data_IF_974586491105
#
_entry.id   IF_974586491105
#
_cell.length_a   1.000
_cell.length_b   1.000
_cell.length_c   1.000
_cell.angle_alpha   90.00
_cell.angle_beta   90.00
_cell.angle_gamma   90.00
#
_symmetry.space_group_name_H-M   'P 1'
#
loop_
_entity.id
_entity.type
_entity.pdbx_description
1 polymer ?
#
# COMPACT_ATOMS: atom_id res chain seq x y z
N UNK A 1 -3.40 4.61 24.39
CA UNK A 1 -3.82 5.22 22.78
C UNK A 1 -2.75 6.15 23.10
N UNK A 2 -1.73 6.08 22.12
CA UNK A 2 -0.93 6.63 21.59
C UNK A 2 -1.23 7.84 20.27
N UNK A 3 -1.59 9.12 20.57
CA UNK A 3 -1.75 9.81 19.23
C UNK A 3 -0.92 10.01 18.16
N UNK A 4 -1.03 9.46 16.91
CA UNK A 4 -0.10 9.05 15.99
C UNK A 4 -0.23 10.42 14.91
N UNK A 5 -0.96 11.40 15.14
CA UNK A 5 -0.57 12.88 14.77
C UNK A 5 1.39 13.29 14.92
N UNK A 6 1.22 13.80 13.85
CA UNK A 6 3.13 14.28 13.89
C UNK A 6 3.86 12.74 13.33
N UNK A 7 3.42 11.52 13.42
CA UNK A 7 4.00 10.47 12.90
C UNK A 7 3.56 9.79 11.79
N UNK A 8 5.41 9.55 11.38
CA UNK A 8 5.56 9.30 9.67
C UNK A 8 4.66 8.28 9.39
N UNK A 9 4.10 7.32 8.48
CA UNK A 9 3.50 5.86 8.07
C UNK A 9 4.80 4.89 8.44
N UNK A 10 5.50 5.14 8.18
CA UNK A 10 7.10 4.25 7.92
C UNK A 10 7.71 3.95 9.73
N UNK A 11 6.98 5.06 10.52
CA UNK A 11 7.00 4.95 11.89
C UNK A 11 6.22 4.39 13.00
N UNK A 12 4.75 3.93 12.31
CA UNK A 12 3.82 3.15 12.99
C UNK A 12 4.11 2.50 13.94
N UNK A 13 3.63 2.36 14.89
CA UNK A 13 4.29 1.23 15.59
C UNK A 13 3.60 0.07 15.87
N UNK A 14 4.23 -1.16 15.40
CA UNK A 14 3.88 -2.61 15.09
C UNK A 14 3.53 -2.38 13.27
N UNK A 15 4.15 -1.50 12.93
CA UNK A 15 3.31 -1.70 11.39
C UNK A 15 4.08 -2.94 10.64
N UNK A 16 5.44 -3.33 10.86
CA UNK A 16 6.48 -4.33 9.87
C UNK A 16 6.05 -5.26 11.00
N UNK A 17 5.58 -5.41 11.99
CA UNK A 17 5.32 -6.82 12.31
C UNK A 17 3.87 -7.32 12.72
N UNK A 18 2.99 -6.72 12.19
CA UNK A 18 1.75 -6.63 11.60
C UNK A 18 1.62 -7.54 9.94
N UNK A 19 3.09 -6.75 9.64
CA UNK A 19 3.17 -6.54 8.45
C UNK A 19 1.86 -6.04 6.73
N UNK A 20 1.09 -4.55 7.58
CA UNK A 20 0.71 -3.72 7.06
C UNK A 20 1.21 -2.70 6.50
N UNK A 21 0.55 -2.74 5.16
CA UNK A 21 0.62 -1.37 4.21
C UNK A 21 -0.49 -0.14 4.37
N UNK A 22 0.39 0.70 4.45
CA UNK A 22 -1.07 2.16 4.18
C UNK A 22 -0.77 2.20 2.48
N UNK A 23 -1.66 2.30 1.99
CA UNK A 23 -1.75 2.46 1.04
C UNK A 23 -2.40 4.18 0.25
N UNK A 24 -3.32 4.26 0.85
CA UNK A 24 -4.14 5.86 1.10
C UNK A 24 -4.32 6.69 1.83
N UNK A 25 -4.40 7.81 1.78
CA UNK A 25 -4.52 8.35 2.55
C UNK A 25 -5.94 9.78 1.78
N UNK A 26 -6.75 9.57 3.17
CA UNK A 26 -7.90 11.14 2.37
C UNK A 26 -7.73 11.86 3.76
N UNK A 27 -7.33 12.99 3.99
CA UNK A 27 -7.21 14.36 4.75
C UNK A 27 -8.11 14.65 5.63
N UNK A 28 -8.15 15.02 6.50
CA UNK A 28 -9.52 15.69 6.89
C UNK A 28 -9.81 16.90 6.30
N UNK A 29 -11.22 16.95 6.30
CA UNK A 29 -12.06 17.53 5.25
C UNK A 29 -11.94 17.58 3.94
N UNK A 30 -10.61 16.49 3.34
CA UNK A 30 -10.58 16.99 2.00
C UNK A 30 -11.44 15.41 1.08
N UNK A 31 -12.23 15.53 0.03
CA UNK A 31 -12.81 14.82 -0.35
C UNK A 31 -11.23 13.61 -1.36
N UNK A 32 -10.67 14.47 -1.82
CA UNK A 32 -9.62 13.42 -2.76
C UNK A 32 -9.10 12.38 -1.90
N UNK A 33 -8.72 11.53 -2.12
CA UNK A 33 -7.85 10.49 -1.40
C UNK A 33 -6.48 10.41 -2.65
N UNK A 34 -5.43 10.15 -1.82
CA UNK A 34 -4.02 10.17 -1.87
C UNK A 34 -3.16 9.15 -2.03
N UNK A 35 -1.74 8.84 -2.58
CA UNK A 35 -1.45 8.03 -2.28
C UNK A 35 -0.36 8.04 -0.67
N UNK A 36 -0.59 6.87 -0.04
CA UNK A 36 0.51 6.95 1.20
C UNK A 36 1.40 6.32 1.46
N UNK A 37 2.43 7.20 1.32
CA UNK A 37 4.14 6.74 1.22
C UNK A 37 4.37 6.68 2.46
N UNK A 38 5.66 6.06 2.85
CA UNK A 38 6.22 5.70 4.50
C UNK A 38 6.52 7.37 5.14
N UNK A 39 6.98 8.16 3.98
CA UNK A 39 7.23 9.69 4.44
C UNK A 39 5.63 10.16 4.75
N UNK A 40 5.14 9.81 4.87
CA UNK A 40 3.68 10.16 4.58
C UNK A 40 3.18 10.81 6.47
N UNK A 41 3.37 12.01 6.62
CA UNK A 41 2.82 12.41 8.23
C UNK A 41 1.52 12.32 8.34
N UNK A 42 1.17 11.93 9.41
CA UNK A 42 -0.36 11.56 9.67
C UNK A 42 -0.64 12.75 10.81
N UNK A 43 -2.06 13.43 10.63
CA UNK A 43 -2.67 14.07 10.80
C UNK A 43 -3.94 13.77 11.81
N UNK A 44 -4.70 14.60 12.68
CA UNK A 44 -5.61 14.18 13.47
C UNK A 44 -6.91 13.78 12.36
N UNK A 45 -7.44 13.19 12.91
CA UNK A 45 -8.71 12.20 11.72
C UNK A 45 -8.59 12.54 10.31
N UNK A 46 -7.35 12.26 9.81
CA UNK A 46 -7.14 11.49 8.79
C UNK A 46 -7.46 9.88 8.40
N UNK A 47 -8.18 9.64 7.61
CA UNK A 47 -8.30 8.30 7.03
C UNK A 47 -7.35 7.78 6.54
N UNK A 48 -6.96 6.38 6.88
CA UNK A 48 -6.04 6.03 6.34
C UNK A 48 -6.66 4.74 5.48
N UNK A 49 -6.15 4.21 4.21
CA UNK A 49 -6.48 2.73 4.26
C UNK A 49 -5.11 1.78 4.14
N UNK A 50 -5.86 0.78 5.17
CA UNK A 50 -4.29 0.17 5.67
C UNK A 50 -4.46 -1.49 4.40
N UNK A 51 -3.41 -2.27 4.22
CA UNK A 51 -3.82 -3.29 3.36
C UNK A 51 -2.83 -4.46 4.49
N UNK A 52 -3.71 -5.24 4.71
CA UNK A 52 -2.94 -6.71 5.51
C UNK A 52 -3.55 -7.57 5.92
N UNK A 53 -3.09 -8.59 6.81
CA UNK A 53 -4.22 -9.71 6.89
C UNK A 53 -5.17 -9.77 7.69
N UNK A 54 -6.52 -10.51 7.66
CA UNK A 54 -7.22 -9.55 8.74
C UNK A 54 -7.00 -9.51 10.47
N UNK A 55 -6.25 -10.91 10.56
CA UNK A 55 -5.76 -10.86 12.20
C UNK A 55 -4.60 -9.55 12.58
N UNK A 56 -3.90 -9.29 11.18
CA UNK A 56 -3.07 -8.22 11.55
C UNK A 56 -3.66 -7.32 11.06
N UNK A 57 -4.50 -6.98 10.80
CA UNK A 57 -5.60 -5.39 10.53
C UNK A 57 -6.49 -5.29 11.56
N UNK A 58 -6.60 -6.45 12.30
CA UNK A 58 -7.37 -6.17 14.03
C UNK A 58 -6.20 -5.85 14.73
N UNK A 59 -4.77 -6.15 14.87
CA UNK A 59 -3.98 -5.82 15.46
C UNK A 59 -3.63 -4.19 15.01
N UNK A 60 -3.52 -3.91 14.25
CA UNK A 60 -3.11 -3.02 13.31
C UNK A 60 -4.17 -1.57 14.11
N UNK A 61 -5.42 -2.03 13.88
CA UNK A 61 -6.74 -1.18 14.47
C UNK A 61 -6.15 -0.66 15.70
N UNK A 62 -6.17 -1.54 16.96
CA UNK A 62 -5.61 -1.40 18.29
C UNK A 62 -4.40 -0.45 18.21
N UNK A 63 -3.75 -0.09 17.31
CA UNK A 63 -2.98 0.46 17.34
C UNK A 63 -2.70 2.34 16.54
N UNK A 64 -3.56 2.10 15.58
CA UNK A 64 -4.15 3.49 14.77
C UNK A 64 -4.66 4.15 15.12
N UNK A 65 -5.94 3.65 15.64
CA UNK A 65 -7.41 4.01 15.68
C UNK A 65 -8.66 2.69 15.68
N UNK A 66 -9.76 3.71 15.38
CA UNK A 66 -10.78 2.83 14.71
C UNK A 66 -11.49 2.84 13.54
N UNK A 67 -11.90 1.35 12.79
CA UNK A 67 -12.44 1.30 11.54
C UNK A 67 -13.58 2.46 11.14
N UNK A 68 -13.08 3.11 10.22
CA UNK A 68 -13.95 4.14 9.58
C UNK A 68 -14.58 3.24 8.51
N UNK A 69 -15.96 4.12 8.47
CA UNK A 69 -16.72 3.29 7.48
C UNK A 69 -16.81 3.51 5.54
N UNK A 70 -15.96 4.73 5.59
CA UNK A 70 -15.87 5.14 4.35
C UNK A 70 -15.12 3.99 3.89
N UNK A 71 -15.36 3.44 2.11
CA UNK A 71 -14.44 2.50 0.96
C UNK A 71 -13.45 3.73 0.95
N UNK A 72 -12.80 4.01 1.17
CA UNK A 72 -11.55 4.76 0.28
C UNK A 72 -10.75 3.99 -1.32
N UNK A 73 -11.16 3.20 -1.60
CA UNK A 73 -11.21 2.58 -2.82
C UNK A 73 -12.11 3.31 -3.50
N UNK A 74 -13.52 3.62 -3.35
CA UNK A 74 -14.38 4.63 -4.53
C UNK A 74 -14.30 5.86 -4.33
N UNK A 75 -13.75 6.31 -2.90
CA UNK A 75 -13.48 7.61 -2.84
C UNK A 75 -12.53 8.49 -4.18
N UNK A 76 -12.71 10.02 -4.81
CA UNK A 76 -12.77 10.59 -5.15
C UNK A 76 -10.94 10.70 -5.35
N UNK A 77 -9.89 10.79 -6.21
CA UNK A 77 -8.90 11.18 -6.15
C UNK A 77 -7.66 10.71 -7.65
N UNK A 78 -7.11 10.84 -7.80
CA UNK A 78 -5.82 10.07 -8.68
C UNK A 78 -4.71 9.19 -8.06
N UNK A 79 -5.79 8.44 -7.26
CA UNK A 79 -5.21 6.87 -7.43
C UNK A 79 -5.66 5.71 -7.96
N UNK A 80 -4.80 4.66 -8.56
CA UNK A 80 -5.00 3.98 -9.12
C UNK A 80 -3.79 2.81 -8.77
N UNK A 81 -3.86 1.50 -9.16
CA UNK A 81 -3.61 0.65 -9.16
C UNK A 81 -3.25 -0.28 -10.47
N UNK A 82 -2.21 -1.00 -10.54
CA UNK A 82 -1.65 -2.25 -11.64
C UNK A 82 -1.06 -3.18 -11.24
N UNK A 83 -1.21 -4.40 -11.57
CA UNK A 83 -0.31 -6.02 -11.27
C UNK A 83 0.98 -5.75 -12.29
N UNK A 84 2.29 -5.78 -11.73
CA UNK A 84 3.08 -5.54 -12.79
C UNK A 84 3.55 -6.53 -12.26
N UNK A 85 4.46 -7.57 -13.39
CA UNK A 85 4.94 -8.75 -13.18
C UNK A 85 6.38 -8.72 -13.19
N UNK A 86 7.35 -8.56 -12.51
CA UNK A 86 8.70 -8.73 -12.17
C UNK A 86 9.78 -9.28 -12.70
N UNK A 87 10.06 -8.65 -13.76
CA UNK A 87 11.13 -9.55 -14.65
C UNK A 87 12.37 -8.53 -15.56
N UNK A 88 12.82 -7.23 -14.74
CA UNK A 88 13.71 -6.95 -14.72
C UNK A 88 14.61 -7.46 -13.91
N UNK A 89 15.75 -7.59 -14.80
CA UNK A 89 16.93 -8.24 -14.09
C UNK A 89 17.75 -7.19 -13.23
N UNK A 90 17.39 -6.08 -13.69
CA UNK A 90 18.46 -4.99 -12.70
C UNK A 90 18.03 -5.11 -10.97
N UNK A 91 16.49 -5.12 -10.76
CA UNK A 91 16.08 -5.53 -9.34
C UNK A 91 15.81 -6.88 -8.98
N UNK A 92 16.50 -7.86 -9.61
CA UNK A 92 16.23 -8.91 -9.13
C UNK A 92 16.83 -9.51 -7.81
N UNK A 93 16.12 -9.70 -6.93
CA UNK A 93 16.80 -10.49 -5.24
C UNK A 93 16.85 -8.75 -4.67
N UNK A 94 16.52 -8.07 -4.97
CA UNK A 94 16.38 -6.54 -3.91
C UNK A 94 15.19 -7.01 -3.27
N UNK A 95 14.86 -6.27 -1.70
CA UNK A 95 13.72 -6.29 -1.10
C UNK A 95 12.93 -5.26 -1.58
N UNK A 96 11.74 -5.24 -1.18
CA UNK A 96 10.45 -3.55 -1.38
C UNK A 96 11.80 -2.60 -1.09
N UNK A 97 11.74 -2.67 0.04
CA UNK A 97 12.95 -1.69 0.32
C UNK A 97 13.77 -0.79 -0.05
N UNK A 98 15.08 -1.67 -0.56
CA UNK A 98 15.86 -1.66 -1.82
C UNK A 98 15.37 -1.39 -3.11
N UNK A 99 13.89 -1.22 -3.09
CA UNK A 99 13.73 -0.69 -5.15
C UNK A 99 13.60 0.78 -4.92
N UNK A 100 12.81 1.12 -3.68
CA UNK A 100 12.98 2.77 -2.92
C UNK A 100 12.07 3.20 -4.14
N UNK A 101 11.17 2.43 -4.56
CA UNK A 101 9.79 2.67 -5.84
C UNK A 101 9.61 3.78 -5.34
N UNK A 102 8.97 4.55 -3.51
CA UNK A 102 8.19 5.51 -2.87
C UNK A 102 8.98 6.44 -3.49
N UNK A 103 10.22 6.35 -3.49
CA UNK A 103 10.98 7.81 -4.01
C UNK A 103 11.30 8.00 -4.69
N UNK A 104 11.46 7.03 -5.68
CA UNK A 104 11.63 7.34 -7.30
C UNK A 104 10.74 7.76 -8.03
N UNK A 105 9.34 6.97 -7.58
CA UNK A 105 8.20 6.81 -8.40
C UNK A 105 6.89 7.69 -7.98
N UNK A 106 6.91 7.62 -6.34
CA UNK A 106 5.43 8.14 -5.59
C UNK A 106 4.53 6.93 -5.79
N UNK A 107 5.19 5.66 -5.76
CA UNK A 107 3.77 4.73 -5.75
C UNK A 107 4.77 3.64 -4.19
N UNK A 108 3.49 2.61 -3.92
CA UNK A 108 3.56 1.98 -2.67
C UNK A 108 3.45 0.22 -3.52
N UNK A 109 3.84 -0.73 -2.98
CA UNK A 109 3.41 -1.88 -3.59
C UNK A 109 2.81 -2.76 -2.09
N UNK A 110 1.44 -3.23 -2.09
CA UNK A 110 0.46 -3.12 -1.40
C UNK A 110 0.72 -4.80 -1.19
N UNK A 111 0.71 -6.01 -2.50
CA UNK A 111 1.05 -7.23 -2.66
C UNK A 111 1.64 -7.43 -3.45
N UNK A 112 2.06 -8.92 -3.06
CA UNK A 112 2.85 -9.51 -4.18
C UNK A 112 2.34 -10.71 -3.79
N UNK A 113 2.40 -11.26 -5.47
CA UNK A 113 2.25 -13.19 -5.49
C UNK A 113 3.36 -13.44 -6.20
N UNK A 114 3.55 -14.93 -5.80
CA UNK A 114 4.45 -15.53 -5.93
C UNK A 114 3.59 -16.93 -6.00
N UNK A 115 3.93 -17.24 -7.65
CA UNK A 115 3.64 -18.92 -7.64
C UNK A 115 1.80 -19.24 -6.75
N UNK A 116 1.09 -18.23 -7.06
CA UNK A 116 -0.34 -18.61 -6.73
C UNK A 116 -0.42 -18.19 -4.77
N UNK A 117 0.98 -17.71 -4.27
CA UNK A 117 0.85 -17.54 -3.11
C UNK A 117 0.84 -15.94 -2.89
N UNK A 118 -0.28 -15.40 -2.41
CA UNK A 118 -0.29 -13.69 -1.90
C UNK A 118 0.58 -13.36 -0.78
N UNK A 119 1.16 -12.15 -0.26
CA UNK A 119 1.69 -11.78 0.43
C UNK A 119 1.61 -10.58 0.83
N UNK A 120 1.49 -9.79 1.49
CA UNK A 120 1.59 -8.43 1.71
C UNK A 120 3.03 -7.76 1.76
N UNK A 121 3.20 -6.73 1.15
CA UNK A 121 4.47 -6.34 0.53
C UNK A 121 5.34 -5.84 2.10
N UNK A 122 6.03 -6.19 2.96
CA UNK A 122 6.71 -5.72 4.14
C UNK A 122 8.34 -5.46 3.11
N UNK A 123 8.76 -4.23 4.04
CA UNK A 123 10.11 -3.43 3.50
C UNK A 123 10.90 -4.44 3.13
N UNK A 124 11.27 -5.75 3.94
CA UNK A 124 12.28 -6.32 4.24
C UNK A 124 12.09 -7.44 3.37
N UNK A 125 10.61 -8.24 2.37
CA UNK A 125 10.46 -9.14 1.58
C UNK A 125 11.09 -8.72 0.33
N UNK A 126 12.47 -9.95 0.16
CA UNK A 126 12.75 -10.20 -1.47
C UNK A 126 12.11 -10.33 -2.52
N UNK A 127 12.25 -10.06 -3.40
CA UNK A 127 11.46 -9.91 -4.52
C UNK A 127 12.14 -10.57 -5.93
N UNK A 128 11.92 -11.67 -6.42
CA UNK A 128 12.00 -12.68 -7.48
C UNK A 128 11.47 -12.49 -8.92
N UNK A 129 12.35 -13.06 -9.93
CA UNK A 129 12.14 -13.18 -11.02
C UNK A 129 10.67 -13.82 -11.02
N UNK A 130 9.71 -13.41 -12.23
CA UNK A 130 7.85 -13.44 -11.75
C UNK A 130 6.87 -13.44 -10.70
N UNK A 131 7.73 -12.58 -9.67
CA UNK A 131 6.62 -12.43 -8.67
C UNK A 131 5.80 -10.86 -9.35
N UNK A 132 4.42 -11.03 -9.23
CA UNK A 132 3.49 -10.25 -9.58
C UNK A 132 3.13 -9.08 -8.65
N UNK A 133 3.38 -7.74 -8.87
CA UNK A 133 3.04 -6.48 -7.87
C UNK A 133 2.16 -5.70 -8.22
N UNK A 134 1.25 -5.62 -6.72
CA UNK A 134 -0.15 -4.78 -6.74
C UNK A 134 1.09 -3.34 -6.66
N UNK A 135 0.61 -2.34 -7.70
CA UNK A 135 1.50 -0.93 -7.48
C UNK A 135 0.71 -0.17 -7.39
N UNK A 136 0.56 0.49 -6.59
CA UNK A 136 -0.88 1.54 -6.34
C UNK A 136 0.38 3.15 -6.11
N UNK A 137 -0.74 3.69 -7.10
CA UNK A 137 0.00 5.24 -7.18
C UNK A 137 -0.80 6.12 -8.57
N UNK A 138 -0.36 7.47 -8.82
CA UNK A 138 -0.88 7.80 -9.50
C UNK A 138 -0.77 6.88 -10.95
N UNK A 139 -1.60 7.72 -11.82
CA UNK A 139 -1.66 6.84 -12.96
C UNK A 139 -0.19 6.92 -14.12
N UNK A 140 0.29 8.71 -13.76
CA UNK A 140 1.80 8.43 -14.62
C UNK A 140 3.12 7.67 -14.22
N UNK A 141 2.79 7.67 -12.14
CA UNK A 141 3.88 6.78 -11.40
C UNK A 141 3.85 5.25 -11.44
N UNK A 142 2.33 5.16 -11.54
CA UNK A 142 2.53 3.36 -11.98
C UNK A 142 2.76 2.94 -13.03
N UNK A 143 2.61 3.69 -14.64
CA UNK A 143 3.27 3.66 -15.15
C UNK A 143 4.93 3.63 -15.71
N UNK A 144 5.85 4.61 -15.07
CA UNK A 144 7.33 4.66 -15.14
C UNK A 144 7.37 3.60 -13.59
N UNK A 145 6.56 3.18 -12.75
CA UNK A 145 7.27 2.09 -11.98
C UNK A 145 7.38 0.33 -12.89
N UNK A 146 6.40 0.71 -13.43
CA UNK A 146 5.88 -1.00 -14.27
C UNK A 146 7.06 -0.67 -15.28
N UNK A 147 7.37 0.15 -16.37
CA UNK A 147 8.75 0.32 -16.90
C UNK A 147 9.84 0.33 -16.32
N UNK A 148 9.89 0.48 -14.92
CA UNK A 148 11.36 -0.01 -14.26
C UNK A 148 10.85 -1.44 -14.10
N UNK A 149 10.68 -1.91 -13.34
CA UNK A 149 10.54 -3.29 -12.89
C UNK A 149 10.30 -4.70 -13.66
N UNK A 150 9.60 -4.12 -15.25
CA UNK A 150 9.55 -4.89 -16.45
C UNK A 150 8.21 -5.40 -16.51
N UNK A 151 8.49 -6.09 -18.30
CA UNK A 151 7.43 -6.92 -18.63
C UNK A 151 5.55 -5.96 -18.49
N UNK A 152 5.13 -5.17 -19.24
CA UNK A 152 3.80 -4.97 -19.56
C UNK A 152 2.69 -5.01 -18.58
N UNK A 153 2.27 -4.16 -18.30
CA UNK A 153 0.86 -3.58 -17.46
C UNK A 153 -0.07 -4.66 -17.75
N UNK A 154 -0.35 -5.68 -16.97
CA UNK A 154 -1.57 -6.40 -17.52
C UNK A 154 -2.58 -5.29 -16.83
N UNK A 155 -3.06 -5.20 -17.53
CA UNK A 155 -4.76 -4.47 -17.62
C UNK A 155 -5.26 -5.85 -17.03
N UNK A 156 -5.60 -5.64 -15.78
CA UNK A 156 -6.27 -6.86 -15.28
C UNK A 156 -7.08 -5.80 -14.14
N UNK A 157 -8.24 -5.21 -15.07
CA UNK A 157 -9.42 -4.38 -14.47
C UNK A 157 -10.43 -5.54 -14.63
N UNK A 158 -10.26 -6.57 -14.30
CA UNK A 158 -11.12 -8.40 -14.89
C UNK A 158 -10.99 -8.33 -13.14
N UNK A 159 -11.98 -8.09 -12.12
CA UNK A 159 -12.42 -9.14 -10.98
C UNK A 159 -12.70 -10.44 -11.52
N UNK A 160 -11.58 -10.73 -10.65
CA UNK A 160 -11.77 -12.38 -10.55
C UNK A 160 -10.99 -12.38 -9.68
N UNK A 161 -11.04 -11.91 -8.30
CA UNK A 161 -10.74 -12.46 -6.66
C UNK A 161 -10.71 -11.24 -5.93
N UNK A 162 -12.14 -11.49 -4.99
CA UNK A 162 -12.28 -10.64 -3.90
C UNK A 162 -11.33 -10.46 -3.14
N UNK A 163 -10.42 -9.43 -2.46
CA UNK A 163 -9.36 -10.55 -1.85
C UNK A 163 -9.93 -10.44 -0.28
N UNK A 164 -9.23 -11.44 0.77
CA UNK A 164 -9.48 -11.37 1.93
C UNK A 164 -8.80 -10.48 2.80
N UNK A 165 -8.60 -9.55 2.28
CA UNK A 165 -7.87 -8.36 2.61
C UNK A 165 -8.49 -7.30 2.40
N UNK A 166 -9.40 -6.58 3.14
CA UNK A 166 -10.17 -5.08 2.84
C UNK A 166 -9.62 -4.14 3.44
N UNK A 167 -9.40 -3.20 2.89
CA UNK A 167 -8.60 -2.10 3.11
C UNK A 167 -9.69 -1.18 4.51
N UNK A 168 -9.02 -1.61 5.41
CA UNK A 168 -9.81 -0.71 6.87
C UNK A 168 -9.03 0.72 6.73
N UNK A 169 -10.20 1.62 6.25
CA UNK A 169 -9.91 3.06 6.55
C UNK A 169 -10.17 2.74 8.17
N UNK A 170 -9.34 3.53 8.13
CA UNK A 170 -8.83 3.95 9.88
C UNK A 170 -8.86 5.44 10.15
N UNK A 171 -9.49 5.98 10.98
CA UNK A 171 -9.53 7.31 12.12
C UNK A 171 -8.56 7.16 12.70
N UNK A 172 -7.42 8.22 12.84
CA UNK A 172 -6.97 8.72 13.86
C UNK A 172 -7.54 9.37 15.04
N UNK A 173 -7.84 8.85 15.90
CA UNK A 173 -8.37 9.47 16.94
C UNK A 173 -7.93 10.04 18.00
N UNK A 174 -8.62 10.65 18.83
CA UNK A 174 -8.37 11.57 19.74
C UNK A 174 -7.63 10.79 21.54
#
# INVERSE_FOLDING_TARGET
>A
MGCLEGVAVESIPSRIETGVTVSRIRRSGEIEVHVATGSTVLKQADLILAVGTGPMLDRFEQVVGRRGEEDLLQAPGDVTWAAVVLTSKRVLGKTVRELELEQLFGVVITRVTRADLEMTAVPNLRLNFGDVLQVVGDQKSVEKAAKFLGNSLKRLNETHFIPLFIGIAASIAL
#
